data_IF_988323071896
#
_entry.id   IF_988323071896
#
_cell.length_a   1.000
_cell.length_b   1.000
_cell.length_c   1.000
_cell.angle_alpha   90.00
_cell.angle_beta   90.00
_cell.angle_gamma   90.00
#
_symmetry.space_group_name_H-M   'P 1'
#
loop_
_entity.id
_entity.type
_entity.pdbx_description
1 polymer ?
#
# COMPACT_ATOMS: atom_id res chain seq x y z
N UNK A 1 -22.36 12.39 6.41
CA UNK A 1 -22.14 11.55 8.00
C UNK A 1 -21.75 10.05 8.00
N UNK A 2 -20.10 9.57 8.54
CA UNK A 2 -20.13 8.34 8.34
C UNK A 2 -20.41 7.38 9.46
N UNK A 3 -20.79 6.35 8.84
CA UNK A 3 -22.02 5.18 9.51
C UNK A 3 -20.92 4.42 10.74
N UNK A 4 -21.55 4.21 11.85
CA UNK A 4 -20.37 3.27 12.42
C UNK A 4 -19.80 2.25 11.44
N UNK A 5 -21.02 1.43 10.86
CA UNK A 5 -21.13 0.33 9.49
C UNK A 5 -19.15 0.85 8.99
N UNK A 6 -19.61 1.86 8.58
CA UNK A 6 -18.48 2.40 7.00
C UNK A 6 -17.21 2.51 8.00
N UNK A 7 -17.08 3.20 9.11
CA UNK A 7 -16.10 2.73 10.00
C UNK A 7 -14.90 1.36 10.26
N UNK A 8 -16.16 0.38 10.66
CA UNK A 8 -15.71 -0.59 10.72
C UNK A 8 -14.38 -1.32 10.01
N UNK A 9 -15.72 -1.31 8.21
CA UNK A 9 -15.33 -1.80 6.90
C UNK A 9 -13.81 -0.78 7.45
N UNK A 10 -14.18 0.40 7.22
CA UNK A 10 -12.41 0.61 6.83
C UNK A 10 -11.88 0.34 7.58
N UNK A 11 -11.87 0.01 8.71
CA UNK A 11 -10.98 -0.37 9.42
C UNK A 11 -10.29 -1.86 9.01
N UNK A 12 -11.56 -2.74 8.76
CA UNK A 12 -11.31 -4.42 8.38
C UNK A 12 -10.25 -4.14 7.20
N UNK A 13 -10.44 -3.28 6.42
CA UNK A 13 -9.95 -3.17 4.84
C UNK A 13 -8.23 -2.97 5.38
N UNK A 14 -7.86 -2.07 6.04
CA UNK A 14 -6.99 -1.51 6.97
C UNK A 14 -5.90 -2.57 7.12
N UNK A 15 -6.67 -3.60 8.30
CA UNK A 15 -5.90 -4.90 8.90
C UNK A 15 -5.86 -5.92 7.87
N UNK A 16 -7.12 -6.22 6.84
CA UNK A 16 -6.43 -6.98 5.71
C UNK A 16 -5.44 -6.84 4.83
N UNK A 17 -5.39 -5.69 4.77
CA UNK A 17 -4.10 -5.08 3.50
C UNK A 17 -2.76 -4.80 4.60
N UNK A 18 -2.65 -4.88 5.51
CA UNK A 18 -1.34 -5.09 6.56
C UNK A 18 -1.43 -6.08 6.48
N UNK A 19 -2.04 -7.44 7.37
CA UNK A 19 -1.86 -8.93 7.07
C UNK A 19 -1.45 -9.56 5.80
N UNK A 20 -1.85 -8.95 4.51
CA UNK A 20 -1.64 -9.38 3.13
C UNK A 20 -0.14 -8.89 2.53
N UNK A 21 0.06 -7.75 3.23
CA UNK A 21 1.65 -7.63 3.52
C UNK A 21 2.69 -7.95 4.05
N UNK A 22 2.24 -8.29 4.99
CA UNK A 22 3.04 -9.34 5.87
C UNK A 22 3.49 -10.83 5.53
N UNK A 23 2.59 -11.24 4.80
CA UNK A 23 1.95 -12.73 4.35
C UNK A 23 3.29 -13.04 2.95
N UNK A 24 2.75 -11.63 2.00
CA UNK A 24 3.45 -11.58 1.12
C UNK A 24 4.98 -11.02 0.79
N UNK A 25 5.46 -10.58 2.22
CA UNK A 25 6.79 -10.17 2.81
C UNK A 25 7.61 -11.87 3.39
N UNK A 26 6.65 -12.69 3.55
CA UNK A 26 7.20 -14.01 4.41
C UNK A 26 7.54 -14.81 3.40
N UNK A 27 6.16 -14.60 2.51
CA UNK A 27 6.06 -15.96 1.39
C UNK A 27 7.75 -15.45 0.51
N UNK A 28 8.00 -14.07 0.19
CA UNK A 28 8.94 -13.44 -0.50
C UNK A 28 10.72 -13.71 0.04
N UNK A 29 10.50 -13.62 1.30
CA UNK A 29 11.50 -14.10 2.10
C UNK A 29 11.74 -15.41 2.35
N UNK A 30 10.61 -16.32 2.27
CA UNK A 30 10.94 -17.96 2.35
C UNK A 30 11.18 -18.62 0.67
N UNK A 31 10.93 -18.00 -0.56
CA UNK A 31 11.27 -18.16 -1.76
C UNK A 31 12.30 -17.37 -2.48
N UNK A 32 12.58 -16.26 -2.20
CA UNK A 32 13.57 -15.40 -3.20
C UNK A 32 14.96 -14.84 -2.14
N UNK A 33 15.94 -15.61 -2.34
CA UNK A 33 17.26 -15.47 -1.98
C UNK A 33 17.96 -15.08 -2.79
N UNK A 34 17.41 -14.63 -3.93
CA UNK A 34 18.35 -14.28 -5.26
C UNK A 34 18.01 -12.86 -5.64
N UNK A 35 18.92 -11.53 -5.36
CA UNK A 35 18.52 -10.66 -6.02
C UNK A 35 18.36 -10.25 -7.55
N UNK A 36 17.37 -10.42 -7.86
CA UNK A 36 17.41 -10.22 -9.44
C UNK A 36 16.17 -8.93 -9.70
N UNK A 37 16.21 -8.07 -10.86
CA UNK A 37 15.02 -7.05 -10.83
C UNK A 37 13.48 -7.54 -10.33
N UNK A 38 13.24 -8.79 -10.19
CA UNK A 38 12.11 -9.21 -9.38
C UNK A 38 11.69 -9.31 -8.21
N UNK A 39 12.92 -8.45 -7.31
CA UNK A 39 12.74 -8.23 -5.72
C UNK A 39 12.25 -6.63 -5.82
N UNK A 40 12.54 -5.44 -6.86
CA UNK A 40 12.46 -4.13 -6.52
C UNK A 40 10.76 -4.69 -6.86
N UNK A 41 10.31 -4.68 -7.87
CA UNK A 41 8.33 -5.45 -7.95
C UNK A 41 7.60 -5.77 -6.78
N UNK A 42 8.93 -7.14 -6.14
CA UNK A 42 7.90 -7.51 -4.73
C UNK A 42 8.17 -6.62 -3.70
N UNK A 43 9.19 -5.60 -3.46
CA UNK A 43 8.93 -4.45 -2.65
C UNK A 43 8.19 -3.23 -2.87
N UNK A 44 7.75 -2.82 -4.00
CA UNK A 44 6.81 -2.57 -4.72
C UNK A 44 5.49 -2.47 -4.15
N UNK A 45 5.00 -3.54 -4.42
CA UNK A 45 3.70 -4.57 -4.46
C UNK A 45 3.63 -4.95 -2.39
N UNK A 46 4.70 -5.12 -1.78
CA UNK A 46 4.49 -5.44 -0.23
C UNK A 46 4.46 -4.06 0.39
N UNK A 47 4.72 -2.82 -0.43
CA UNK A 47 4.31 -1.28 0.29
C UNK A 47 2.96 -0.58 -0.79
N UNK A 48 2.38 -1.19 -1.91
CA UNK A 48 1.54 -0.70 -2.38
C UNK A 48 0.26 -1.09 -1.26
N UNK A 49 0.03 -2.22 -1.48
CA UNK A 49 -0.79 -2.70 -0.62
C UNK A 49 -1.90 -2.36 0.48
N UNK A 50 -1.06 -1.80 2.01
CA UNK A 50 -1.04 -1.73 3.10
C UNK A 50 -1.25 0.15 2.96
N UNK A 51 -1.04 0.68 1.54
CA UNK A 51 -1.02 1.94 1.23
C UNK A 51 -2.54 2.33 0.58
N UNK A 52 -2.64 1.25 -0.43
CA UNK A 52 -3.75 0.85 -0.57
C UNK A 52 -4.82 0.99 0.40
N UNK A 53 -4.60 0.26 1.52
CA UNK A 53 -5.75 -0.26 2.32
C UNK A 53 -5.75 1.23 3.31
N UNK A 54 -4.95 1.64 3.29
CA UNK A 54 -4.95 3.45 4.38
C UNK A 54 -5.35 4.46 3.54
N UNK A 55 -5.79 4.36 2.30
CA UNK A 55 -6.14 4.84 1.34
C UNK A 55 -7.79 5.16 1.74
N UNK A 56 -8.15 3.52 1.29
CA UNK A 56 -9.66 3.13 1.46
C UNK A 56 -10.15 3.35 2.90
N UNK A 57 -8.95 3.08 4.48
CA UNK A 57 -9.40 2.96 5.39
C UNK A 57 -9.61 5.12 5.68
N UNK A 58 -8.77 5.84 5.60
CA UNK A 58 -9.18 7.02 5.44
C UNK A 58 -10.50 7.61 4.88
N UNK A 59 -10.70 6.43 3.68
CA UNK A 59 -11.58 7.49 2.78
C UNK A 59 -13.39 6.92 3.67
N UNK A 60 -13.21 5.98 4.16
CA UNK A 60 -14.56 5.63 5.26
C UNK A 60 -14.60 5.68 6.70
N UNK A 61 -13.44 6.11 7.21
CA UNK A 61 -13.37 6.20 8.71
C UNK A 61 -13.17 8.19 8.68
N UNK A 62 -12.29 9.32 8.04
CA UNK A 62 -12.14 10.23 8.25
C UNK A 62 -13.05 10.76 7.12
N UNK A 63 -12.51 11.07 6.10
CA UNK A 63 -13.00 12.05 4.85
C UNK A 63 -12.79 11.75 3.12
N UNK A 64 -13.38 11.79 2.50
CA UNK A 64 -12.63 12.03 1.25
C UNK A 64 -11.66 12.89 1.02
N UNK A 65 -12.04 14.06 1.48
CA UNK A 65 -11.20 14.92 1.02
C UNK A 65 -9.46 14.19 1.64
N UNK A 66 -9.53 13.95 3.00
CA UNK A 66 -8.08 13.85 3.50
C UNK A 66 -7.43 12.30 2.67
N UNK A 67 -8.74 11.47 2.86
CA UNK A 67 -7.84 9.99 1.45
C UNK A 67 -7.49 10.88 0.33
N UNK A 68 -8.04 11.41 -0.19
CA UNK A 68 -7.74 12.20 -1.38
C UNK A 68 -5.76 12.59 -1.69
N UNK A 69 -6.25 13.40 -0.55
CA UNK A 69 -4.36 14.12 0.36
C UNK A 69 -3.53 12.90 0.04
N UNK A 70 -3.98 11.73 1.12
CA UNK A 70 -3.03 11.38 1.01
C UNK A 70 -3.02 10.10 -0.48
N UNK A 71 -4.13 9.73 -1.12
CA UNK A 71 -3.90 8.76 -1.70
C UNK A 71 -2.97 9.56 -3.55
N UNK A 72 -3.35 11.11 -3.42
CA UNK A 72 -2.72 11.50 -4.41
C UNK A 72 -0.94 11.68 -4.19
N UNK A 73 -0.78 12.31 -2.75
CA UNK A 73 0.70 12.18 -2.21
C UNK A 73 1.54 11.13 -2.79
N UNK A 74 0.72 9.49 -2.35
CA UNK A 74 1.47 8.57 -2.73
C UNK A 74 1.58 8.06 -4.36
N UNK A 75 0.31 8.79 -4.94
CA UNK A 75 0.26 8.28 -6.28
C UNK A 75 1.69 9.15 -6.89
N UNK A 76 2.07 10.22 -6.29
CA UNK A 76 2.92 10.99 -7.10
C UNK A 76 4.51 10.28 -6.45
N UNK A 77 4.53 9.86 -5.29
CA UNK A 77 5.52 9.02 -4.27
C UNK A 77 6.16 8.44 -5.45
N UNK A 78 5.04 7.44 -5.16
CA UNK A 78 5.25 5.80 -6.38
C UNK A 78 5.75 6.46 -7.49
N UNK A 79 5.42 7.63 -8.67
CA UNK A 79 6.08 7.90 -10.13
C UNK A 79 7.54 8.43 -9.50
N UNK A 80 7.68 9.23 -8.93
CA UNK A 80 8.77 9.48 -8.64
C UNK A 80 10.00 8.39 -8.07
N UNK A 81 9.45 7.22 -7.58
CA UNK A 81 10.28 5.91 -6.74
C UNK A 81 10.12 5.32 -8.31
N UNK A 82 9.49 5.11 -9.38
CA UNK A 82 9.65 4.73 -10.62
C UNK A 82 10.35 4.97 -11.46
N UNK A 83 10.79 6.60 -11.86
CA UNK A 83 11.66 7.63 -12.36
C UNK A 83 12.91 7.12 -12.08
N UNK A 84 12.95 7.48 -10.34
CA UNK A 84 14.46 6.83 -10.18
C UNK A 84 14.98 5.74 -10.08
N UNK A 85 14.23 4.36 -9.80
CA UNK A 85 14.62 3.24 -10.47
C UNK A 85 14.58 2.63 -11.64
N UNK A 86 14.01 3.61 -12.58
CA UNK A 86 14.40 3.25 -14.22
C UNK A 86 16.08 4.00 -13.92
N UNK A 87 16.26 4.87 -13.54
CA UNK A 87 17.46 5.97 -13.56
C UNK A 87 18.55 4.97 -12.53
N UNK A 88 18.89 4.30 -11.72
CA UNK A 88 19.72 3.64 -11.07
C UNK A 88 19.48 2.24 -11.69
N UNK A 89 19.08 1.87 -13.06
CA UNK A 89 19.18 0.72 -13.60
C UNK A 89 19.72 1.02 -15.06
#
# INVERSE_FOLDING_TARGET
MQTTKNKIIGLLVLCTSIAISFLLLDYFNLFGSKIDGKNILKAVLATAIPLGGLYFCLYFVHSKKLANQIGGGLAVFLVIAYILGFLLH
#
